data_IF_865896308261
#
_entry.id   IF_865896308261
#
_cell.length_a   1.000
_cell.length_b   1.000
_cell.length_c   1.000
_cell.angle_alpha   90.00
_cell.angle_beta   90.00
_cell.angle_gamma   90.00
#
_symmetry.space_group_name_H-M   'P 1'
#
loop_
_entity.id
_entity.type
_entity.pdbx_description
1 polymer ?
#
# COMPACT_ATOMS: atom_id res chain seq x y z
N UNK A 1 -57.45 -17.46 -33.33
CA UNK A 1 -57.22 -18.59 -31.87
C UNK A 1 -56.08 -18.02 -31.16
N UNK A 2 -56.47 -17.72 -30.10
CA UNK A 2 -55.80 -17.52 -28.99
C UNK A 2 -54.84 -18.55 -28.33
N UNK A 3 -53.40 -18.54 -28.62
CA UNK A 3 -52.76 -19.60 -28.08
C UNK A 3 -51.84 -18.79 -26.88
N UNK A 4 -52.65 -19.84 -25.68
CA UNK A 4 -51.93 -19.48 -23.93
C UNK A 4 -50.49 -19.49 -24.04
N UNK A 5 -49.71 -18.41 -23.75
CA UNK A 5 -48.49 -18.93 -22.89
C UNK A 5 -48.37 -19.55 -21.43
N UNK A 6 -47.94 -20.51 -21.21
CA UNK A 6 -47.14 -20.89 -20.19
C UNK A 6 -46.40 -20.01 -19.29
N UNK A 7 -46.93 -18.99 -19.04
CA UNK A 7 -46.48 -17.88 -17.94
C UNK A 7 -47.17 -17.48 -16.66
N UNK A 8 -48.46 -18.46 -16.06
CA UNK A 8 -49.06 -18.65 -15.16
C UNK A 8 -48.70 -19.88 -14.40
N UNK A 9 -47.72 -20.23 -13.94
CA UNK A 9 -47.70 -21.91 -13.23
C UNK A 9 -47.23 -21.00 -11.90
N UNK A 10 -48.18 -21.45 -11.22
CA UNK A 10 -48.22 -21.24 -9.48
C UNK A 10 -47.48 -20.39 -9.33
N UNK A 11 -48.18 -19.33 -8.89
CA UNK A 11 -47.60 -18.36 -8.22
C UNK A 11 -47.72 -18.57 -6.95
N UNK A 12 -46.63 -19.72 -6.32
CA UNK A 12 -46.95 -19.73 -4.59
C UNK A 12 -46.21 -18.44 -3.94
N UNK A 13 -47.26 -17.05 -3.89
CA UNK A 13 -46.69 -16.17 -3.56
C UNK A 13 -45.90 -16.76 -1.90
N UNK A 14 -45.73 -17.19 -1.10
CA UNK A 14 -45.21 -17.81 0.13
C UNK A 14 -44.01 -18.15 -0.18
N UNK A 15 -43.86 -19.20 -1.19
CA UNK A 15 -42.64 -19.43 -1.69
C UNK A 15 -41.51 -18.53 -2.00
N UNK A 16 -42.06 -17.01 -3.05
CA UNK A 16 -41.45 -16.32 -3.48
C UNK A 16 -41.04 -15.18 -2.29
N UNK A 17 -42.35 -14.76 -1.46
CA UNK A 17 -41.48 -14.16 -0.47
C UNK A 17 -40.66 -14.54 0.24
N UNK A 18 -41.03 -15.72 0.91
CA UNK A 18 -39.94 -16.34 1.83
C UNK A 18 -38.50 -16.52 0.93
N UNK A 19 -38.23 -16.42 -0.26
CA UNK A 19 -36.96 -16.59 -0.88
C UNK A 19 -36.58 -15.02 -1.20
N UNK A 20 -37.48 -14.09 -0.99
CA UNK A 20 -36.94 -12.72 -0.78
C UNK A 20 -36.58 -12.63 1.04
N UNK A 21 -36.98 -12.82 1.66
CA UNK A 21 -36.85 -12.48 2.87
C UNK A 21 -34.93 -13.36 2.99
N UNK A 22 -35.23 -14.51 2.60
CA UNK A 22 -33.63 -15.12 2.69
C UNK A 22 -32.79 -14.34 1.75
N UNK A 23 -32.75 -14.13 0.78
CA UNK A 23 -32.05 -12.77 0.54
C UNK A 23 -31.92 -11.36 0.97
N UNK A 24 -32.43 -10.58 1.51
CA UNK A 24 -32.95 -9.68 1.88
C UNK A 24 -31.84 -9.84 3.69
N UNK A 25 -31.87 -11.62 3.77
CA UNK A 25 -31.06 -12.07 5.34
C UNK A 25 -30.23 -12.21 4.96
N UNK A 26 -29.50 -12.39 3.61
CA UNK A 26 -28.30 -12.60 3.84
C UNK A 26 -27.29 -11.39 2.43
N UNK A 27 -28.04 -10.28 2.37
CA UNK A 27 -27.72 -9.45 1.82
C UNK A 27 -26.42 -8.58 3.07
N UNK A 28 -26.75 -8.55 3.83
CA UNK A 28 -25.34 -8.05 5.00
C UNK A 28 -24.34 -8.72 5.10
N UNK A 29 -24.29 -10.09 5.03
CA UNK A 29 -23.21 -10.40 4.84
C UNK A 29 -22.21 -10.37 3.32
N UNK A 30 -23.40 -10.66 2.19
CA UNK A 30 -22.57 -10.16 0.55
C UNK A 30 -22.10 -8.98 0.62
N UNK A 31 -22.43 -8.22 1.64
CA UNK A 31 -21.82 -6.63 1.90
C UNK A 31 -20.59 -6.60 2.50
N UNK A 32 -20.66 -7.30 3.53
CA UNK A 32 -19.25 -7.66 4.58
C UNK A 32 -18.10 -8.34 3.52
N UNK A 33 -18.51 -9.50 2.85
CA UNK A 33 -17.60 -9.85 1.88
C UNK A 33 -16.88 -9.26 0.82
N UNK A 34 -17.39 -8.08 0.68
CA UNK A 34 -17.10 -7.25 -0.39
C UNK A 34 -15.98 -6.04 0.18
N UNK A 35 -16.55 -5.56 1.27
CA UNK A 35 -15.90 -4.82 2.10
C UNK A 35 -14.48 -5.28 2.78
N UNK A 36 -14.68 -7.05 3.37
CA UNK A 36 -13.23 -7.69 3.70
C UNK A 36 -12.53 -7.88 2.70
N UNK A 37 -13.19 -8.19 1.42
CA UNK A 37 -11.84 -7.68 0.43
C UNK A 37 -10.98 -7.26 -0.65
N UNK A 38 -11.75 -5.69 -0.05
CA UNK A 38 -11.78 -4.54 -0.38
C UNK A 38 -10.13 -4.11 0.44
N UNK A 39 -10.61 -4.28 1.49
CA UNK A 39 -9.77 -3.98 2.96
C UNK A 39 -8.63 -4.94 2.70
N UNK A 40 -8.38 -6.24 2.10
CA UNK A 40 -7.80 -6.98 2.12
C UNK A 40 -6.50 -6.60 0.94
N UNK A 41 -7.26 -6.35 -0.13
CA UNK A 41 -6.94 -5.70 -1.42
C UNK A 41 -6.06 -4.50 -1.13
N UNK A 42 -6.51 -3.23 -0.42
CA UNK A 42 -5.98 -1.96 0.16
C UNK A 42 -4.41 -2.59 1.38
N UNK A 43 -4.78 -3.56 2.09
CA UNK A 43 -3.67 -3.85 2.80
C UNK A 43 -2.49 -4.65 2.20
N UNK A 44 -2.95 -5.33 0.83
CA UNK A 44 -1.76 -5.80 -0.18
C UNK A 44 -0.99 -5.04 -0.53
N UNK A 45 -1.97 -4.20 -1.32
CA UNK A 45 -0.82 -2.86 -1.81
C UNK A 45 -0.16 -2.13 -0.96
N UNK A 46 -0.84 -1.60 0.01
CA UNK A 46 0.29 -0.95 1.12
C UNK A 46 1.25 -1.56 1.67
N UNK A 47 0.84 -3.09 1.65
CA UNK A 47 2.24 -3.99 2.28
C UNK A 47 3.52 -3.24 1.08
N UNK A 48 3.06 -4.12 -0.46
CA UNK A 48 4.06 -3.98 -1.48
C UNK A 48 4.60 -2.46 -1.71
N UNK A 49 4.06 -1.29 -1.28
CA UNK A 49 4.42 0.03 -1.69
C UNK A 49 5.16 0.46 -0.30
N UNK A 50 4.97 -0.01 0.87
CA UNK A 50 5.49 0.13 2.15
C UNK A 50 7.37 -0.67 1.68
N UNK A 51 7.28 -1.49 1.23
CA UNK A 51 8.38 -2.10 1.03
C UNK A 51 9.60 -1.51 0.67
N UNK A 52 9.02 -0.18 -0.08
CA UNK A 52 9.85 0.43 -0.54
C UNK A 52 10.81 1.13 0.35
N UNK A 53 10.33 1.39 1.54
CA UNK A 53 10.96 2.35 2.67
C UNK A 53 11.95 1.16 3.12
N UNK A 54 11.59 0.17 3.33
CA UNK A 54 12.45 -0.81 3.94
C UNK A 54 13.99 -1.22 3.48
N UNK A 55 14.02 -1.34 2.59
CA UNK A 55 15.09 -1.28 0.86
C UNK A 55 15.61 -0.30 0.72
N UNK A 56 15.37 0.92 0.98
CA UNK A 56 16.16 2.07 0.02
C UNK A 56 17.55 2.29 1.48
N UNK A 57 18.61 2.77 1.34
CA UNK A 57 19.79 3.09 1.85
C UNK A 57 19.44 3.92 2.84
N UNK A 58 19.40 4.40 3.74
CA UNK A 58 19.04 5.42 4.56
C UNK A 58 20.42 6.66 4.69
N UNK A 59 21.05 6.27 3.53
CA UNK A 59 22.03 7.52 2.84
C UNK A 59 21.67 8.96 2.96
N UNK A 60 21.95 9.97 3.30
CA UNK A 60 21.17 11.21 3.38
C UNK A 60 22.02 11.75 2.45
N UNK A 61 21.58 12.12 1.13
CA UNK A 61 22.01 12.93 -0.18
C UNK A 61 23.54 12.81 -0.19
N UNK A 62 23.68 13.76 -1.39
CA UNK A 62 25.35 13.64 -1.79
C UNK A 62 26.19 14.87 -1.12
N UNK A 63 27.15 14.43 -0.15
CA UNK A 63 28.21 15.59 0.50
C UNK A 63 29.39 15.63 -0.02
N UNK A 64 29.99 16.66 -0.04
CA UNK A 64 31.31 17.13 -0.25
C UNK A 64 32.26 16.60 0.87
N UNK A 65 33.39 16.03 1.07
CA UNK A 65 34.70 15.93 1.58
C UNK A 65 35.02 17.64 1.77
N UNK A 66 35.34 18.08 3.18
CA UNK A 66 36.25 19.16 3.29
C UNK A 66 37.36 19.23 3.57
N UNK A 67 37.69 18.82 4.59
CA UNK A 67 38.71 18.38 5.29
C UNK A 67 38.56 17.34 6.16
N UNK A 68 40.11 16.99 6.65
CA UNK A 68 40.51 15.63 7.18
C UNK A 68 40.94 16.32 8.31
N UNK A 69 40.03 15.71 9.12
CA UNK A 69 40.16 15.80 10.67
C UNK A 69 41.36 15.10 11.07
N UNK A 70 41.02 13.51 11.19
CA UNK A 70 41.89 12.74 11.41
C UNK A 70 41.90 11.38 10.24
N UNK A 71 42.76 10.63 10.50
CA UNK A 71 42.78 9.20 9.69
C UNK A 71 41.45 8.65 9.36
N UNK A 72 40.76 8.41 8.27
CA UNK A 72 39.39 7.76 8.34
C UNK A 72 38.19 8.55 8.70
N UNK A 73 38.59 10.28 9.54
CA UNK A 73 37.33 11.06 9.89
C UNK A 73 37.55 12.24 9.16
N UNK A 74 36.41 12.62 8.30
CA UNK A 74 36.50 13.56 7.55
C UNK A 74 35.17 14.65 7.83
N UNK A 75 35.13 16.25 7.36
CA UNK A 75 34.35 16.95 7.81
C UNK A 75 33.44 17.50 6.12
N UNK A 76 32.08 17.17 5.88
CA UNK A 76 31.01 17.06 5.14
C UNK A 76 30.95 18.28 4.83
N UNK A 77 30.55 18.60 3.51
CA UNK A 77 29.54 19.77 2.91
C UNK A 77 28.88 19.46 2.55
N UNK A 78 27.08 20.17 2.57
CA UNK A 78 25.93 20.27 1.47
C UNK A 78 26.78 20.48 -0.14
N UNK A 79 26.00 20.27 -0.39
CA UNK A 79 26.15 20.41 -2.29
C UNK A 79 26.19 22.08 -2.39
N UNK A 80 25.76 22.65 -1.32
CA UNK A 80 25.15 24.05 -1.19
C UNK A 80 26.51 24.84 -0.47
N UNK A 81 27.66 23.85 -0.47
CA UNK A 81 28.57 24.51 0.67
C UNK A 81 28.48 24.77 1.70
N UNK A 82 27.22 24.23 2.54
CA UNK A 82 27.56 24.86 4.28
C UNK A 82 27.94 23.40 4.65
N UNK A 83 28.97 23.48 5.44
CA UNK A 83 29.82 22.79 6.27
C UNK A 83 29.16 22.07 7.27
N UNK A 84 29.16 20.51 7.40
CA UNK A 84 28.41 19.63 8.89
C UNK A 84 29.07 20.44 10.02
N UNK A 85 28.61 20.75 11.08
CA UNK A 85 29.44 20.79 12.72
C UNK A 85 30.16 19.39 12.85
N UNK A 86 29.27 18.48 12.20
CA UNK A 86 29.63 17.03 12.45
C UNK A 86 30.92 16.58 11.92
N UNK A 87 31.56 15.71 12.55
CA UNK A 87 32.75 14.69 12.01
C UNK A 87 32.27 13.50 11.43
N UNK A 88 32.02 12.79 10.31
CA UNK A 88 31.95 11.66 10.13
C UNK A 88 33.33 10.77 9.65
N UNK A 89 33.10 9.50 10.72
CA UNK A 89 34.31 8.54 9.87
C UNK A 89 34.17 7.95 8.41
N UNK A 90 34.71 7.16 8.30
CA UNK A 90 34.84 6.82 6.50
C UNK A 90 33.64 5.27 6.95
N UNK A 91 33.34 4.63 7.67
CA UNK A 91 32.05 3.38 7.47
C UNK A 91 31.46 3.95 7.83
N UNK A 92 30.82 5.40 7.84
CA UNK A 92 29.67 6.36 8.18
C UNK A 92 29.48 6.57 6.63
N UNK A 93 30.30 6.71 5.55
CA UNK A 93 30.12 7.26 4.24
C UNK A 93 30.37 6.10 3.03
N UNK A 94 29.49 6.43 2.05
CA UNK A 94 29.39 5.82 0.93
C UNK A 94 29.85 6.26 -0.19
N UNK A 95 30.88 6.41 -0.98
CA UNK A 95 31.07 6.78 -2.16
C UNK A 95 30.47 6.46 -3.19
N UNK A 96 30.34 7.98 -3.76
CA UNK A 96 29.35 7.88 -4.76
C UNK A 96 29.84 8.47 -6.35
N UNK A 97 30.13 7.32 -7.29
CA UNK A 97 30.94 7.64 -8.58
C UNK A 97 30.20 7.85 -9.15
N UNK A 98 30.22 9.06 -9.89
CA UNK A 98 29.52 10.02 -11.35
C UNK A 98 30.03 9.31 -11.91
#
# INVERSE_FOLDING_TARGET
VIFPTLRIQTHDEEVFNQQLGENLDLLEEKRADGHLRTLAYKRAVAKLYNHRGKLTPNWDGPYRVVDVVREGTYTLATTEGRVLPRTWHISNLQNFYT
#
